data_IF_521757001867
#
_entry.id   IF_521757001867
#
_cell.length_a   1.000
_cell.length_b   1.000
_cell.length_c   1.000
_cell.angle_alpha   90.00
_cell.angle_beta   90.00
_cell.angle_gamma   90.00
#
_symmetry.space_group_name_H-M   'P 1'
#
loop_
_entity.id
_entity.type
_entity.pdbx_description
1 polymer ?
#
# COMPACT_ATOMS: atom_id res chain seq x y z
N UNK A 1 -12.34 -1.48 6.72
CA UNK A 1 -11.18 -0.77 6.80
C UNK A 1 -9.72 -1.52 6.99
N UNK A 2 -9.00 -1.64 6.38
CA UNK A 2 -7.55 -2.33 6.27
C UNK A 2 -6.58 -1.47 6.54
N UNK A 3 -6.07 -1.52 7.49
CA UNK A 3 -4.52 -1.29 7.16
C UNK A 3 -3.32 -1.35 7.18
N UNK A 4 -2.72 -0.84 6.24
CA UNK A 4 -0.78 -1.66 5.96
C UNK A 4 -0.42 -0.44 6.34
N UNK A 5 0.66 -1.19 7.55
CA UNK A 5 1.38 -0.10 8.22
C UNK A 5 2.92 -0.58 8.13
N UNK A 6 4.15 0.14 8.73
CA UNK A 6 5.59 -0.03 8.34
C UNK A 6 6.17 1.13 8.29
N UNK A 7 7.78 0.97 8.63
CA UNK A 7 8.88 1.97 8.62
C UNK A 7 8.51 2.48 7.07
N UNK A 8 9.28 3.94 7.23
CA UNK A 8 9.48 4.02 5.18
C UNK A 8 10.38 2.85 4.70
N UNK A 9 10.48 2.54 3.65
CA UNK A 9 11.07 1.59 2.93
C UNK A 9 10.85 0.41 2.67
N UNK A 10 9.86 0.19 3.53
CA UNK A 10 9.43 -1.38 4.05
C UNK A 10 8.34 -2.18 2.80
N UNK A 11 8.16 -0.83 1.42
CA UNK A 11 7.60 -1.51 0.75
C UNK A 11 5.90 -1.61 0.28
N UNK A 12 5.37 -0.89 1.59
CA UNK A 12 4.23 -0.12 1.53
C UNK A 12 3.27 0.03 0.62
N UNK A 13 3.84 1.07 -0.36
CA UNK A 13 3.16 1.62 -1.75
C UNK A 13 2.96 0.20 -2.59
N UNK A 14 4.19 -0.41 -2.79
CA UNK A 14 4.75 -1.00 -3.68
C UNK A 14 3.52 -2.42 -3.30
N UNK A 15 3.09 -2.91 -2.30
CA UNK A 15 2.38 -3.99 -1.69
C UNK A 15 1.10 -3.49 -1.97
N UNK A 16 0.95 -2.59 -2.00
CA UNK A 16 -0.70 -1.89 -2.22
C UNK A 16 -1.03 -1.76 -3.51
N UNK A 17 0.08 -1.23 -4.35
CA UNK A 17 -0.14 -1.38 -6.07
C UNK A 17 -0.12 -2.74 -6.40
N UNK A 18 0.50 -3.59 -5.83
CA UNK A 18 0.37 -4.79 -6.56
C UNK A 18 -0.72 -5.48 -6.13
N UNK A 19 -1.22 -5.43 -5.05
CA UNK A 19 -2.87 -5.41 -4.57
C UNK A 19 -3.52 -5.29 -5.39
N UNK A 20 -3.64 -3.98 -5.78
CA UNK A 20 -4.25 -3.66 -6.88
C UNK A 20 -4.40 -3.23 -8.72
N UNK A 21 -3.14 -3.98 -8.95
CA UNK A 21 -2.84 -4.65 -10.01
C UNK A 21 -3.84 -5.72 -10.16
N UNK A 22 -3.05 -6.57 -9.03
CA UNK A 22 -4.20 -7.99 -8.65
C UNK A 22 -5.56 -7.79 -8.56
N UNK A 23 -6.01 -7.27 -8.12
CA UNK A 23 -7.25 -6.51 -8.48
C UNK A 23 -8.40 -6.05 -9.41
N UNK A 24 -7.23 -5.40 -10.50
CA UNK A 24 -8.02 -4.81 -11.60
C UNK A 24 -7.73 -6.21 -12.61
N UNK A 25 -6.88 -6.58 -12.17
CA UNK A 25 -6.07 -7.72 -13.78
C UNK A 25 -7.27 -8.77 -13.86
N UNK A 26 -7.10 -9.54 -12.21
CA UNK A 26 -7.57 -10.87 -12.28
C UNK A 26 -9.17 -10.74 -11.78
N UNK A 27 -9.71 -9.97 -11.42
CA UNK A 27 -11.11 -9.76 -10.80
C UNK A 27 -11.69 -8.92 -11.97
N UNK A 28 -11.36 -7.99 -12.53
CA UNK A 28 -12.18 -6.86 -13.19
C UNK A 28 -12.56 -6.32 -12.82
N UNK A 29 -12.29 -5.82 -11.36
CA UNK A 29 -13.06 -4.54 -10.52
C UNK A 29 -12.55 -3.28 -10.29
N UNK A 30 -13.20 -2.35 -10.61
CA UNK A 30 -12.28 -1.10 -10.39
C UNK A 30 -11.47 -0.84 -9.42
N UNK A 31 -10.17 -0.37 -9.46
CA UNK A 31 -9.38 0.00 -7.99
C UNK A 31 -9.65 1.41 -7.93
N UNK A 32 -9.85 2.65 -7.33
CA UNK A 32 -9.63 3.81 -6.85
C UNK A 32 -8.37 3.95 -5.93
N UNK A 33 -7.27 4.30 -6.52
CA UNK A 33 -6.04 4.84 -5.87
C UNK A 33 -5.92 6.19 -5.85
N UNK A 34 -6.04 6.70 -4.34
CA UNK A 34 -5.42 8.29 -3.67
C UNK A 34 -3.72 7.82 -3.37
N UNK A 35 -3.05 8.81 -4.18
CA UNK A 35 -1.69 8.32 -4.31
C UNK A 35 -1.31 10.13 -3.64
N UNK A 36 -1.26 10.23 -2.09
CA UNK A 36 -0.93 11.84 -1.76
C UNK A 36 0.27 12.29 -1.48
N UNK A 37 1.29 11.26 -1.65
CA UNK A 37 2.92 10.91 -1.72
C UNK A 37 3.82 10.99 -2.86
N UNK A 38 3.09 10.28 -3.85
CA UNK A 38 3.67 9.84 -5.54
C UNK A 38 2.71 10.42 -6.40
N UNK A 39 3.50 10.67 -7.45
CA UNK A 39 2.48 11.14 -8.84
C UNK A 39 2.38 10.22 -9.23
N UNK A 40 0.95 10.06 -10.43
CA UNK A 40 0.50 8.59 -11.03
C UNK A 40 1.40 8.07 -11.64
N UNK A 41 2.28 9.00 -12.73
CA UNK A 41 3.61 8.10 -13.58
C UNK A 41 4.24 7.45 -12.86
N UNK A 42 4.73 8.34 -11.49
CA UNK A 42 5.57 7.19 -10.86
C UNK A 42 5.15 6.23 -10.52
N UNK A 43 3.53 5.70 -10.18
CA UNK A 43 2.78 4.62 -9.54
C UNK A 43 2.81 3.76 -11.22
N UNK A 44 2.21 4.14 -12.08
CA UNK A 44 2.30 3.20 -13.11
C UNK A 44 4.15 3.04 -13.70
N UNK A 45 4.99 3.41 -13.71
CA UNK A 45 5.95 3.00 -13.86
C UNK A 45 6.37 2.03 -13.07
N UNK A 46 5.97 2.11 -11.34
CA UNK A 46 5.96 0.57 -10.50
C UNK A 46 5.37 -0.62 -11.32
N UNK A 47 4.12 -0.02 -11.49
CA UNK A 47 3.35 -1.23 -12.14
C UNK A 47 3.80 -1.77 -13.17
N UNK A 48 4.32 -1.29 -14.44
CA UNK A 48 4.91 -1.57 -15.50
C UNK A 48 6.22 -2.43 -14.89
N UNK A 49 7.41 -1.83 -14.12
CA UNK A 49 8.30 -2.78 -13.85
C UNK A 49 8.29 -3.83 -13.31
N UNK A 50 7.36 -4.20 -11.84
CA UNK A 50 6.42 -5.36 -11.87
C UNK A 50 6.49 -6.17 -12.87
N UNK A 51 5.35 -5.85 -13.22
CA UNK A 51 4.84 -6.49 -14.40
C UNK A 51 5.88 -6.92 -15.57
N UNK A 52 6.59 -6.26 -16.52
CA UNK A 52 7.43 -6.33 -17.01
C UNK A 52 8.96 -7.53 -16.68
N UNK A 53 8.78 -7.27 -15.45
CA UNK A 53 10.43 -7.17 -14.71
C UNK A 53 11.15 -6.76 -15.45
N UNK A 54 10.99 -5.54 -15.35
CA UNK A 54 12.13 -4.59 -15.79
C UNK A 54 12.95 -3.54 -14.30
N UNK A 55 14.01 -3.63 -13.97
CA UNK A 55 14.80 -2.82 -13.17
C UNK A 55 14.21 -1.03 -12.95
N UNK A 56 13.58 -0.87 -12.08
CA UNK A 56 12.37 0.49 -11.84
C UNK A 56 13.38 1.24 -12.63
N UNK A 57 14.60 1.47 -11.86
CA UNK A 57 16.13 2.51 -12.25
C UNK A 57 16.11 2.73 -13.89
N UNK A 58 16.38 1.42 -13.93
CA UNK A 58 16.14 1.25 -15.78
C UNK A 58 14.68 1.92 -16.52
N UNK A 59 14.05 1.91 -16.23
CA UNK A 59 12.64 2.24 -16.57
C UNK A 59 12.19 3.03 -16.48
N UNK A 60 13.23 4.40 -15.59
CA UNK A 60 12.70 5.61 -15.53
C UNK A 60 13.50 6.32 -16.36
N UNK A 61 14.72 5.52 -16.40
CA UNK A 61 16.05 6.29 -17.10
C UNK A 61 15.96 5.74 -19.00
N UNK A 62 15.05 4.89 -19.39
CA UNK A 62 15.26 4.01 -20.35
C UNK A 62 16.52 3.46 -20.54
N UNK A 63 17.02 3.06 -20.03
CA UNK A 63 17.97 2.19 -19.84
C UNK A 63 18.44 1.00 -19.99
N UNK A 64 17.47 0.24 -20.06
CA UNK A 64 17.04 -1.31 -20.79
C UNK A 64 17.26 -2.26 -21.78
N UNK A 65 17.52 -3.14 -21.60
CA UNK A 65 17.70 -3.65 -23.05
C UNK A 65 16.60 -3.90 -24.51
N UNK A 66 17.26 -3.81 -25.34
CA UNK A 66 16.27 -3.71 -26.44
C UNK A 66 15.42 -5.21 -26.39
N UNK A 67 15.87 -6.28 -25.91
CA UNK A 67 14.80 -7.22 -25.71
C UNK A 67 13.64 -7.38 -24.80
N UNK A 68 13.99 -5.84 -23.77
CA UNK A 68 12.79 -5.81 -22.68
C UNK A 68 11.64 -5.14 -23.72
N UNK A 69 11.56 -4.71 -24.67
CA UNK A 69 10.96 -3.57 -25.05
C UNK A 69 9.45 -4.44 -25.45
N UNK A 70 9.83 -5.82 -25.16
CA UNK A 70 8.28 -6.74 -26.20
C UNK A 70 7.81 -6.99 -24.66
N UNK A 71 8.35 -7.42 -23.51
CA UNK A 71 8.02 -7.50 -22.10
C UNK A 71 7.11 -5.98 -21.87
N UNK A 72 7.80 -4.90 -22.22
CA UNK A 72 7.34 -3.84 -21.64
C UNK A 72 6.05 -3.36 -22.58
N UNK A 73 5.89 -3.90 -23.60
CA UNK A 73 4.57 -3.46 -24.56
C UNK A 73 3.63 -3.84 -23.95
N UNK A 74 4.05 -5.39 -24.00
CA UNK A 74 3.00 -6.19 -23.60
C UNK A 74 2.39 -6.16 -22.28
N UNK A 75 3.24 -5.27 -21.18
CA UNK A 75 2.92 -5.23 -20.01
C UNK A 75 2.06 -3.66 -19.74
N UNK A 76 2.54 -2.65 -20.63
CA UNK A 76 1.74 -1.65 -20.96
C UNK A 76 0.06 -2.00 -21.71
N UNK A 77 0.40 -3.42 -22.47
CA UNK A 77 -1.39 -3.17 -23.22
C UNK A 77 -2.15 -3.91 -21.81
N UNK A 78 -1.50 -4.74 -21.21
CA UNK A 78 -2.69 -5.45 -19.99
C UNK A 78 -2.65 -4.04 -18.87
N UNK A 79 -1.96 -3.30 -18.77
CA UNK A 79 -2.17 -2.01 -17.88
C UNK A 79 -2.77 -1.22 -18.28
N UNK A 80 -3.24 -1.21 -19.68
CA UNK A 80 -4.17 -0.22 -20.21
C UNK A 80 -5.32 -1.14 -20.06
N UNK A 81 -5.59 -1.87 -19.91
CA UNK A 81 -7.22 -2.50 -20.02
C UNK A 81 -7.56 -2.42 -18.71
N UNK A 82 -6.66 -2.72 -17.55
CA UNK A 82 -7.00 -2.99 -16.43
C UNK A 82 -7.83 -1.42 -15.72
N UNK A 83 -8.52 -1.44 -14.90
CA UNK A 83 -9.26 -0.65 -14.32
C UNK A 83 -9.04 0.42 -12.98
N UNK A 84 -8.16 0.41 -13.31
CA UNK A 84 -7.29 1.14 -12.04
C UNK A 84 -7.08 2.66 -12.24
N UNK A 85 -7.79 3.23 -11.52
CA UNK A 85 -7.61 4.79 -11.87
C UNK A 85 -7.43 5.54 -10.30
N UNK A 86 -6.29 6.53 -10.87
CA UNK A 86 -5.20 7.28 -9.73
C UNK A 86 -5.73 8.65 -9.23
N UNK A 87 -6.08 9.01 -8.63
CA UNK A 87 -6.13 10.72 -8.06
C UNK A 87 -4.78 10.40 -7.35
N UNK A 88 -4.07 11.60 -7.82
CA UNK A 88 -2.40 12.27 -7.47
C UNK A 88 -2.53 13.59 -7.00
N UNK A 89 -3.73 13.96 -6.59
CA UNK A 89 -4.29 15.57 -6.05
C UNK A 89 -3.66 15.67 -5.00
N UNK A 90 -3.21 16.63 -4.36
CA UNK A 90 -2.44 17.16 -3.63
C UNK A 90 -3.15 17.44 -2.53
N UNK A 91 -3.06 17.31 -1.15
CA UNK A 91 -3.76 17.35 0.17
C UNK A 91 -5.39 16.64 -0.41
N UNK A 92 -5.74 16.17 0.60
CA UNK A 92 -7.12 15.52 0.55
C UNK A 92 -7.25 15.55 1.90
N UNK A 93 -8.68 16.19 2.14
CA UNK A 93 -9.40 16.13 3.12
C UNK A 93 -10.85 14.99 3.26
N UNK A 94 -10.47 14.61 4.61
CA UNK A 94 -11.81 13.66 4.49
C UNK A 94 -13.48 14.04 3.99
N UNK A 95 -13.75 14.78 3.96
CA UNK A 95 -15.08 14.89 2.91
C UNK A 95 -15.09 14.94 1.45
N UNK A 96 -13.89 15.25 0.80
CA UNK A 96 -13.56 15.16 -0.29
C UNK A 96 -13.28 13.99 -0.84
N UNK A 97 -12.69 13.59 0.36
CA UNK A 97 -11.75 11.98 -0.20
C UNK A 97 -13.50 11.09 -0.43
N UNK A 98 -14.56 11.51 0.93
CA UNK A 98 -16.21 10.85 0.91
C UNK A 98 -16.75 11.04 -0.63
N UNK A 99 -16.89 12.08 -0.96
CA UNK A 99 -17.24 12.75 -1.84
C UNK A 99 -16.76 12.36 -3.61
N UNK A 100 -15.65 11.98 -3.09
CA UNK A 100 -15.11 11.65 -4.75
C UNK A 100 -15.31 9.56 -4.77
N UNK A 101 -15.39 9.29 -3.37
CA UNK A 101 -15.42 7.92 -3.49
C UNK A 101 -16.59 8.04 -4.10
N UNK A 102 -17.87 8.62 -3.54
CA UNK A 102 -18.87 8.57 -4.25
C UNK A 102 -19.41 8.79 -5.37
N UNK A 103 -18.97 9.63 -6.35
CA UNK A 103 -18.80 9.99 -7.54
C UNK A 103 -18.28 8.83 -8.23
N UNK A 104 -17.42 8.12 -7.53
CA UNK A 104 -16.91 7.61 -8.58
C UNK A 104 -17.67 5.91 -8.49
N UNK A 105 -17.87 5.33 -7.37
CA UNK A 105 -18.96 4.67 -6.64
C UNK A 105 -20.54 4.82 -7.70
N UNK A 106 -20.66 5.88 -8.20
CA UNK A 106 -21.86 6.31 -8.73
C UNK A 106 -21.79 5.75 -10.43
N UNK A 107 -20.08 5.98 -10.75
CA UNK A 107 -20.12 5.70 -12.53
C UNK A 107 -19.86 4.58 -12.21
N UNK A 108 -19.20 3.79 -11.29
CA UNK A 108 -18.84 1.82 -11.44
C UNK A 108 -19.39 1.54 -10.07
N UNK A 109 -20.26 0.99 -10.56
CA UNK A 109 -21.42 0.11 -9.35
C UNK A 109 -20.49 -0.96 -9.25
N UNK A 110 -19.56 -1.48 -9.41
CA UNK A 110 -18.74 -3.09 -9.23
C UNK A 110 -17.34 -2.23 -8.67
N UNK A 111 -16.73 -0.84 -8.69
CA UNK A 111 -15.82 -0.37 -7.43
C UNK A 111 -15.37 -1.75 -6.52
N UNK A 112 -14.28 -2.29 -6.47
CA UNK A 112 -13.70 -3.04 -6.27
C UNK A 112 -12.80 -2.86 -4.83
N UNK A 113 -12.21 -2.00 -4.68
CA UNK A 113 -11.30 -1.74 -3.61
C UNK A 113 -10.98 -0.40 -3.99
N UNK A 114 -10.58 0.45 -2.76
CA UNK A 114 -10.39 2.09 -2.36
C UNK A 114 -8.61 1.86 -1.79
N UNK A 115 -7.86 2.36 -2.12
CA UNK A 115 -6.52 2.24 -1.61
C UNK A 115 -5.90 3.93 -1.47
N UNK A 116 -5.81 4.31 -0.19
CA UNK A 116 -5.10 5.68 0.30
C UNK A 116 -3.79 5.53 0.55
N UNK A 117 -2.85 6.10 -0.20
CA UNK A 117 -1.47 6.18 0.04
C UNK A 117 -0.64 7.91 0.66
N UNK A 118 -0.60 8.04 1.56
CA UNK A 118 -1.10 7.18 2.92
C UNK A 118 -1.85 8.16 3.97
N UNK A 119 -2.30 7.76 5.05
CA UNK A 119 -3.29 7.90 5.67
C UNK A 119 -2.92 9.41 6.56
N UNK A 120 -1.90 9.73 6.78
CA UNK A 120 -1.20 11.03 7.43
C UNK A 120 -0.87 11.99 6.71
N UNK A 121 -1.08 12.31 5.34
CA UNK A 121 -0.74 13.22 4.82
C UNK A 121 -2.52 13.95 4.32
N UNK A 122 -3.27 13.33 4.78
CA UNK A 122 -4.82 13.59 4.56
C UNK A 122 -4.95 14.72 5.93
N UNK A 123 -5.46 15.41 5.61
CA UNK A 123 -6.37 16.21 6.73
C UNK A 123 -8.10 15.87 7.09
N UNK A 124 -8.11 16.60 8.13
CA UNK A 124 -9.28 16.62 8.44
C UNK A 124 -10.05 18.15 8.22
N UNK A 125 -11.26 17.32 8.18
CA UNK A 125 -12.46 18.36 7.64
C UNK A 125 -12.32 19.96 8.75
N UNK A 126 -12.20 20.18 9.68
CA UNK A 126 -12.06 20.77 10.79
C UNK A 126 -10.72 20.52 11.35
N UNK A 127 -10.28 22.03 11.94
CA UNK A 127 -8.99 22.44 12.22
C UNK A 127 -9.03 21.86 13.50
N UNK A 128 -7.83 20.81 13.92
CA UNK A 128 -7.96 20.33 14.89
C UNK A 128 -5.91 20.65 15.60
N UNK A 129 -5.76 20.73 16.64
CA UNK A 129 -4.69 21.27 17.21
C UNK A 129 -3.48 19.84 17.13
N UNK A 130 -4.45 18.59 17.57
CA UNK A 130 -3.87 17.53 18.14
C UNK A 130 -3.72 16.68 16.80
N UNK A 131 -2.73 16.22 16.40
CA UNK A 131 -2.16 15.69 15.89
C UNK A 131 -3.10 14.13 15.50
N UNK A 132 -2.87 13.44 17.35
CA UNK A 132 -3.76 12.40 17.18
C UNK A 132 -4.68 12.21 17.07
N UNK A 133 -5.58 13.02 17.34
CA UNK A 133 -7.27 13.41 17.25
C UNK A 133 -7.45 13.45 15.55
N UNK A 134 -6.68 14.14 15.23
CA UNK A 134 -7.02 14.35 13.48
C UNK A 134 -7.05 13.14 12.79
N UNK A 135 -5.58 12.33 12.83
CA UNK A 135 -5.68 11.22 12.92
C UNK A 135 -6.52 10.41 13.28
N UNK A 136 -7.15 10.11 14.39
CA UNK A 136 -8.89 9.40 14.97
C UNK A 136 -9.94 9.98 14.00
N UNK A 137 -9.82 11.44 13.86
CA UNK A 137 -11.21 11.40 12.96
C UNK A 137 -11.23 10.91 11.52
N UNK A 138 -9.69 11.34 10.91
CA UNK A 138 -9.28 10.40 9.53
C UNK A 138 -9.67 8.88 9.40
N UNK A 139 -9.36 7.96 10.58
CA UNK A 139 -9.40 6.78 10.13
C UNK A 139 -10.64 6.66 10.73
N UNK A 140 -11.77 7.18 11.60
CA UNK A 140 -12.93 7.21 11.45
C UNK A 140 -14.04 7.33 10.21
N UNK A 141 -13.36 8.60 9.74
CA UNK A 141 -13.64 8.77 8.11
C UNK A 141 -13.94 7.95 6.94
N UNK A 142 -12.29 7.54 6.96
CA UNK A 142 -12.37 6.31 6.04
C UNK A 142 -13.14 4.84 6.08
N UNK A 143 -12.95 4.82 7.25
CA UNK A 143 -14.17 3.66 8.62
C UNK A 143 -15.60 3.85 7.59
N UNK A 144 -15.77 4.97 7.82
CA UNK A 144 -17.40 5.64 7.83
C UNK A 144 -17.54 5.09 6.01
N UNK A 145 -16.46 5.63 5.07
CA UNK A 145 -16.83 5.51 3.75
C UNK A 145 -17.28 4.38 3.33
N UNK A 146 -15.98 3.15 4.25
CA UNK A 146 -15.77 1.57 3.80
C UNK A 146 -17.14 0.86 4.09
N UNK A 147 -17.90 1.27 5.22
CA UNK A 147 -19.30 0.69 5.76
C UNK A 147 -20.33 1.41 4.71
N UNK A 148 -20.28 2.65 4.14
CA UNK A 148 -21.48 3.24 3.42
C UNK A 148 -21.28 2.87 1.89
N UNK A 149 -20.06 2.68 1.46
CA UNK A 149 -19.74 2.26 -0.21
C UNK A 149 -19.96 0.24 0.06
N UNK A 150 -19.39 0.19 0.84
CA UNK A 150 -19.52 -1.70 0.79
C UNK A 150 -18.36 -1.95 -0.22
N UNK A 151 -17.48 -1.03 0.18
CA UNK A 151 -15.76 -1.33 -0.44
C UNK A 151 -14.97 -1.58 0.38
N UNK A 152 -13.75 -2.72 0.09
CA UNK A 152 -13.26 -2.59 0.91
C UNK A 152 -12.21 -1.28 1.29
N UNK A 153 -11.21 -0.60 1.68
CA UNK A 153 -10.86 0.43 2.34
C UNK A 153 -9.23 -0.12 2.50
N UNK A 154 -8.15 0.11 1.90
CA UNK A 154 -6.90 -0.13 2.52
C UNK A 154 -6.60 1.10 2.73
N UNK A 155 -5.81 1.46 3.57
CA UNK A 155 -5.24 2.80 3.79
C UNK A 155 -3.36 2.18 4.21
N UNK A 156 -2.51 3.32 3.76
CA UNK A 156 -1.49 2.83 4.21
C UNK A 156 -0.81 3.88 5.56
N UNK A 157 -0.43 3.41 6.17
CA UNK A 157 -0.28 4.03 7.52
C UNK A 157 1.92 3.63 7.97
N UNK A 158 2.34 5.06 8.25
CA UNK A 158 3.46 5.02 8.54
C UNK A 158 3.33 4.82 10.30
N UNK A 159 4.62 4.03 10.82
CA UNK A 159 4.56 3.59 12.40
C UNK A 159 5.68 4.50 12.34
N UNK A 160 6.00 4.63 13.75
CA UNK A 160 6.66 5.66 15.13
C UNK A 160 8.03 5.13 14.74
N UNK A 161 9.12 6.12 15.18
CA UNK A 161 10.46 5.69 14.70
C UNK A 161 10.65 4.94 15.95
N UNK A 162 9.87 4.69 17.26
CA UNK A 162 10.55 3.64 18.49
C UNK A 162 10.49 2.51 18.07
N UNK A 163 10.19 2.04 16.72
CA UNK A 163 10.31 0.59 16.69
C UNK A 163 11.95 0.33 16.16
N UNK A 164 12.75 1.29 15.61
CA UNK A 164 13.81 1.35 15.42
C UNK A 164 15.17 1.60 16.27
N UNK A 165 14.12 1.86 17.90
CA UNK A 165 15.11 1.87 19.09
C UNK A 165 15.19 0.08 19.99
N UNK A 166 14.50 0.00 19.83
CA UNK A 166 14.32 -1.79 19.96
C UNK A 166 15.57 -2.58 19.81
N UNK A 167 15.62 -3.84 20.29
CA UNK A 167 16.55 -4.71 20.32
C UNK A 167 16.12 -5.64 19.03
N UNK A 168 14.72 -5.84 19.26
CA UNK A 168 13.71 -6.68 18.17
C UNK A 168 12.93 -5.95 17.17
N UNK A 169 13.20 -5.20 16.36
CA UNK A 169 12.41 -4.13 15.19
C UNK A 169 11.34 -4.43 14.50
N UNK A 170 11.03 -5.85 14.84
CA UNK A 170 9.88 -6.12 14.49
C UNK A 170 8.62 -5.25 14.95
N UNK A 171 7.86 -4.65 14.31
CA UNK A 171 6.60 -4.10 14.47
C UNK A 171 5.52 -4.99 15.46
N UNK A 172 4.61 -4.19 15.89
CA UNK A 172 3.39 -4.57 16.61
C UNK A 172 2.74 -3.79 17.10
N UNK A 173 1.60 -3.83 16.84
CA UNK A 173 0.06 -3.38 17.19
C UNK A 173 -0.02 -1.83 18.20
N UNK A 174 1.09 -1.66 19.08
CA UNK A 174 1.22 -0.17 20.19
C UNK A 174 2.55 0.89 19.12
N UNK A 175 2.87 0.12 18.36
CA UNK A 175 3.78 1.10 17.51
C UNK A 175 2.70 2.29 16.48
N UNK A 176 1.47 1.91 16.48
CA UNK A 176 0.37 2.62 15.82
C UNK A 176 -0.01 3.61 17.16
N UNK A 177 0.75 3.01 18.06
CA UNK A 177 -0.54 3.96 19.28
C UNK A 177 -0.25 5.54 20.06
N UNK A 178 0.58 6.57 19.04
CA UNK A 178 0.71 7.44 18.52
C UNK A 178 -0.73 8.07 17.72
N UNK A 179 -1.48 7.08 17.60
CA UNK A 179 -3.02 7.00 16.60
C UNK A 179 -3.70 5.88 17.20
N UNK A 180 -3.63 5.75 18.39
CA UNK A 180 -4.89 4.47 18.87
C UNK A 180 -6.52 4.43 18.28
N UNK A 181 -6.68 5.55 17.85
CA UNK A 181 -7.98 5.30 17.21
C UNK A 181 -7.72 4.68 15.53
N UNK A 182 -6.78 4.12 15.45
CA UNK A 182 -6.39 3.54 13.69
C UNK A 182 -6.66 2.00 14.28
N UNK A 183 -6.05 1.63 15.50
CA UNK A 183 -5.89 -0.20 15.63
C UNK A 183 -7.75 0.06 15.87
N UNK A 184 -8.17 0.83 16.23
CA UNK A 184 -9.71 0.61 17.55
C UNK A 184 -10.66 0.52 16.03
N UNK A 185 -10.74 1.64 14.90
CA UNK A 185 -11.45 1.15 13.73
C UNK A 185 -11.22 0.29 12.71
N UNK A 186 -9.64 -0.04 12.65
CA UNK A 186 -9.47 -1.06 11.92
C UNK A 186 -10.12 -2.29 11.46
N UNK A 187 -10.98 -3.09 10.94
CA UNK A 187 -11.44 -4.43 10.72
C UNK A 187 -9.73 -5.28 10.62
N UNK A 188 -8.82 -5.05 9.89
CA UNK A 188 -7.69 -5.85 9.75
C UNK A 188 -6.27 -4.62 9.85
N UNK A 189 -5.37 -4.81 10.86
CA UNK A 189 -4.21 -4.43 10.71
C UNK A 189 -3.07 -4.92 10.23
N UNK A 190 -2.16 -4.94 9.47
CA UNK A 190 -0.87 -5.68 8.52
C UNK A 190 0.10 -4.74 9.01
N UNK A 191 1.25 -5.34 9.81
CA UNK A 191 2.28 -4.72 9.85
C UNK A 191 3.58 -5.32 9.17
N UNK A 192 4.00 -4.81 8.42
CA UNK A 192 5.57 -5.50 6.84
C UNK A 192 6.62 -5.03 7.75
N UNK A 193 7.07 -5.83 7.98
CA UNK A 193 9.05 -6.09 8.13
C UNK A 193 9.86 -6.87 7.43
N UNK A 194 10.73 -6.21 6.92
CA UNK A 194 11.82 -7.04 6.39
C UNK A 194 13.21 -6.90 6.76
N UNK A 195 13.43 -7.96 7.17
CA UNK A 195 15.24 -8.14 7.85
C UNK A 195 16.55 -7.31 7.56
N UNK A 196 16.46 -7.75 5.82
CA UNK A 196 17.14 -7.38 5.72
C UNK A 196 17.40 -5.54 5.41
N UNK A 197 16.32 -5.30 5.47
CA UNK A 197 16.74 -3.05 5.49
C UNK A 197 17.37 -3.29 6.74
N UNK A 198 17.03 -4.00 7.86
CA UNK A 198 17.83 -3.96 9.25
C UNK A 198 19.12 -3.90 8.95
N UNK A 199 19.68 -5.15 8.45
CA UNK A 199 20.74 -6.09 8.38
C UNK A 199 21.43 -5.33 7.36
N UNK A 200 20.89 -4.77 6.49
CA UNK A 200 22.12 -3.96 5.19
C UNK A 200 22.83 -3.05 5.96
N UNK A 201 24.42 -4.11 5.38
CA UNK A 201 25.87 -3.68 5.27
C UNK A 201 26.41 -4.52 5.88
N UNK A 202 26.53 -5.71 6.02
CA UNK A 202 27.35 -7.06 6.49
C UNK A 202 27.86 -7.54 4.75
N UNK A 203 29.44 -7.34 4.44
CA UNK A 203 29.88 -7.45 3.17
C UNK A 203 30.23 -9.00 3.37
N UNK A 204 29.68 -9.65 2.16
CA UNK A 204 29.46 -10.75 1.25
C UNK A 204 28.07 -11.62 1.81
N UNK A 205 27.12 -11.08 2.12
CA UNK A 205 25.49 -11.84 2.47
C UNK A 205 25.00 -11.99 1.09
N UNK A 206 24.19 -12.28 1.06
CA UNK A 206 22.96 -12.03 -0.47
C UNK A 206 22.17 -10.95 0.41
N UNK A 207 21.40 -10.31 -0.81
CA UNK A 207 20.72 -9.82 -0.65
C UNK A 207 19.19 -10.00 0.16
N UNK A 208 19.46 -10.05 1.63
CA UNK A 208 17.72 -11.03 1.85
C UNK A 208 16.41 -10.37 1.54
N UNK A 209 15.85 -10.60 0.27
CA UNK A 209 14.46 -10.69 -0.33
C UNK A 209 12.72 -10.58 0.87
N UNK A 210 13.26 -11.68 1.85
CA UNK A 210 12.29 -11.92 2.50
C UNK A 210 11.53 -10.63 2.74
N UNK A 211 9.92 -10.89 2.76
CA UNK A 211 9.13 -10.07 3.70
C UNK A 211 8.06 -10.87 4.45
N UNK A 212 7.99 -9.74 5.61
CA UNK A 212 6.74 -10.83 6.65
C UNK A 212 5.47 -9.01 6.71
N UNK A 213 4.56 -10.10 6.43
CA UNK A 213 3.23 -9.03 6.77
C UNK A 213 2.82 -10.01 8.08
N UNK A 214 2.48 -9.08 9.31
CA UNK A 214 2.12 -9.70 10.23
C UNK A 214 0.57 -8.91 10.04
N UNK A 215 -0.33 -10.24 10.51
CA UNK A 215 -1.66 -9.89 10.54
C UNK A 215 -2.13 -10.00 12.08
N UNK A 216 -1.47 -8.37 12.73
CA UNK A 216 -1.72 -8.44 14.35
C UNK A 216 -2.95 -8.15 14.67
N UNK A 217 -3.79 -7.55 13.73
CA UNK A 217 -5.15 -7.62 13.93
C UNK A 217 -6.31 -8.08 12.84
N UNK A 218 -6.93 -8.71 13.47
CA UNK A 218 -8.29 -9.32 12.45
C UNK A 218 -9.61 -9.49 13.23
N UNK A 219 -10.66 -8.74 13.02
CA UNK A 219 -11.92 -8.73 13.57
C UNK A 219 -12.75 -10.16 13.53
N UNK A 220 -12.55 -10.72 11.76
CA UNK A 220 -12.84 -12.08 11.46
C UNK A 220 -12.50 -13.29 11.02
N UNK A 221 -11.48 -12.92 11.55
CA UNK A 221 -10.57 -14.50 11.16
C UNK A 221 -9.15 -14.54 12.21
N UNK A 222 -8.22 -15.30 11.65
CA UNK A 222 -6.91 -15.23 12.83
C UNK A 222 -6.38 -13.80 12.21
N UNK A 223 -5.09 -14.12 13.43
CA UNK A 223 -4.02 -13.20 13.39
C UNK A 223 -2.50 -14.16 13.10
N UNK A 224 -1.45 -13.71 12.17
CA UNK A 224 -0.51 -14.59 12.50
C UNK A 224 0.61 -13.80 10.89
N UNK A 225 0.86 -14.76 10.82
CA UNK A 225 2.38 -14.14 9.74
C UNK A 225 2.58 -14.69 8.20
N UNK A 226 2.37 -13.83 6.96
CA UNK A 226 2.38 -14.20 5.97
C UNK A 226 3.71 -14.17 5.54
N UNK A 227 4.44 -15.27 5.08
CA UNK A 227 6.30 -14.93 4.56
C UNK A 227 5.69 -14.54 2.65
N UNK A 228 6.59 -13.80 2.80
CA UNK A 228 6.27 -13.46 1.18
C UNK A 228 8.23 -13.06 0.73
N UNK A 229 8.66 -12.88 -0.56
CA UNK A 229 9.14 -12.58 -1.48
C UNK A 229 9.29 -11.26 -1.89
N UNK A 230 9.93 -9.86 -1.45
CA UNK A 230 10.05 -8.40 -2.45
C UNK A 230 11.65 -8.33 -3.15
N UNK A 231 10.69 -8.56 -4.55
CA UNK A 231 11.94 -8.32 -5.26
C UNK A 231 12.24 -6.76 -5.70
N UNK A 232 12.71 -6.31 -5.28
CA UNK A 232 13.10 -4.85 -4.95
C UNK A 232 13.11 -4.08 -6.27
N UNK A 233 14.13 -4.95 -7.14
CA UNK A 233 14.34 -4.00 -8.36
C UNK A 233 13.10 -4.13 -9.42
N UNK A 234 11.93 -5.02 -8.88
CA UNK A 234 10.68 -4.49 -9.67
C UNK A 234 9.73 -3.69 -8.92
N UNK A 235 9.98 -3.72 -8.07
CA UNK A 235 8.88 -3.48 -6.83
C UNK A 235 7.90 -4.01 -6.89
N UNK A 236 8.26 -5.37 -6.94
CA UNK A 236 7.23 -7.11 -6.78
C UNK A 236 7.02 -7.53 -5.79
N UNK A 237 6.08 -7.70 -5.09
CA UNK A 237 6.21 -8.97 -3.74
C UNK A 237 5.99 -10.10 -5.04
N UNK A 238 5.93 -11.11 -4.07
CA UNK A 238 5.61 -12.78 -4.42
C UNK A 238 5.50 -13.39 -3.29
N UNK A 239 4.83 -14.54 -3.58
CA UNK A 239 4.65 -15.50 -2.48
C UNK A 239 5.93 -16.55 -2.22
N UNK A 240 6.43 -16.29 -1.25
CA UNK A 240 7.44 -17.68 -0.61
C UNK A 240 6.75 -18.82 -0.92
N UNK A 241 8.14 -19.20 -1.57
CA UNK A 241 7.83 -20.76 -1.85
C UNK A 241 7.26 -21.75 -0.71
N UNK A 242 6.07 -22.27 -0.07
CA UNK A 242 5.96 -23.18 0.70
C UNK A 242 6.17 -24.40 0.09
N UNK A 243 7.70 -25.28 0.36
CA UNK A 243 7.87 -26.40 0.74
C UNK A 243 7.04 -27.04 1.76
N UNK A 244 5.86 -27.46 1.62
CA UNK A 244 5.11 -28.68 2.68
C UNK A 244 5.64 -30.06 3.01
#
# INVERSE_FOLDING_TARGET
LNIVSGRPSMGKTAFAVNIAQFGGQNAGRPVLLFSLEMGAEQLVQRMLGAEARINIHDLRNGSFPKSSWESLAEAAGRLAETPIYIDDSSMLSTLEFRARCRRFKSKHKDLGLVVVDYLQLMNSSRRIENKQQEVAEISRGLKGVARELEVPVIALSQLSRAVEQRNEKKPQLSDLRDSGAIEQDADTVLLMYRPGYYEAGVPGEEEDNRAFINIAKHRNGPTGEISLVFLREYTRFVNADRSY
#
